data_IF_088923957830
#
_entry.id   IF_088923957830
#
_cell.length_a   1.000
_cell.length_b   1.000
_cell.length_c   1.000
_cell.angle_alpha   90.00
_cell.angle_beta   90.00
_cell.angle_gamma   90.00
#
_symmetry.space_group_name_H-M   'P 1'
#
loop_
_entity.id
_entity.type
_entity.pdbx_description
1 polymer ?
#
# COMPACT_ATOMS: atom_id res chain seq x y z
N UNK A 1 5.43 -31.65 -28.34
CA UNK A 1 3.96 -31.09 -28.25
C UNK A 1 3.99 -29.97 -27.41
N UNK A 2 4.16 -28.61 -28.01
CA UNK A 2 4.14 -27.46 -27.54
C UNK A 2 2.62 -26.97 -27.36
N UNK A 3 2.50 -27.05 -25.65
CA UNK A 3 0.81 -26.52 -24.95
C UNK A 3 0.33 -25.51 -25.57
N UNK A 4 -0.40 -25.45 -26.48
CA UNK A 4 -0.91 -23.95 -27.04
C UNK A 4 -0.88 -22.68 -25.65
N UNK A 5 -0.14 -21.81 -25.40
CA UNK A 5 -0.36 -20.79 -24.43
C UNK A 5 -0.96 -19.92 -24.59
N UNK A 6 -2.13 -20.39 -23.72
CA UNK A 6 -3.47 -19.08 -24.17
C UNK A 6 -3.20 -17.74 -23.83
N UNK A 7 -3.27 -16.78 -24.49
CA UNK A 7 -2.86 -15.57 -23.99
C UNK A 7 -3.42 -15.30 -23.10
N UNK A 8 -3.83 -15.32 -22.39
CA UNK A 8 -4.74 -15.42 -21.11
C UNK A 8 -3.62 -15.65 -19.87
N UNK A 9 -3.32 -16.94 -20.38
CA UNK A 9 -2.23 -17.13 -18.98
C UNK A 9 -0.84 -16.60 -19.09
N UNK A 10 0.12 -16.19 -20.24
CA UNK A 10 0.97 -15.44 -21.04
C UNK A 10 0.44 -14.36 -19.91
N UNK A 11 -0.89 -13.21 -20.00
CA UNK A 11 -0.80 -11.88 -19.89
C UNK A 11 -0.88 -12.40 -18.35
N UNK A 12 -1.47 -13.15 -17.68
CA UNK A 12 -1.09 -13.59 -16.03
C UNK A 12 -0.18 -13.12 -15.50
N UNK A 13 1.03 -14.12 -16.23
CA UNK A 13 2.06 -15.03 -15.87
C UNK A 13 3.35 -13.24 -15.69
N UNK A 14 3.19 -12.72 -17.01
CA UNK A 14 3.89 -10.98 -17.37
C UNK A 14 3.79 -10.10 -16.66
N UNK A 15 2.32 -10.05 -15.64
CA UNK A 15 2.06 -9.09 -14.89
C UNK A 15 2.44 -9.67 -13.46
N UNK A 16 2.26 -11.56 -13.14
CA UNK A 16 3.05 -11.22 -11.64
C UNK A 16 4.33 -11.20 -11.76
N UNK A 17 5.34 -11.29 -12.89
CA UNK A 17 6.53 -11.13 -12.80
C UNK A 17 6.65 -9.38 -12.70
N UNK A 18 6.39 -8.61 -13.12
CA UNK A 18 6.30 -7.10 -12.62
C UNK A 18 5.84 -6.81 -11.86
N UNK A 19 5.72 -7.19 -11.17
CA UNK A 19 5.51 -7.02 -9.34
C UNK A 19 6.48 -7.94 -8.15
N UNK A 20 7.15 -8.72 -9.11
CA UNK A 20 8.18 -9.92 -8.40
C UNK A 20 8.99 -9.21 -8.37
N UNK A 21 9.49 -7.87 -8.80
CA UNK A 21 10.59 -7.18 -8.45
C UNK A 21 10.92 -6.79 -6.63
N UNK A 22 10.29 -7.17 -6.05
CA UNK A 22 10.57 -6.79 -4.21
C UNK A 22 10.50 -5.53 -3.91
N UNK A 23 10.31 -4.46 -4.81
CA UNK A 23 10.49 -3.22 -4.15
C UNK A 23 9.71 -2.49 -3.30
N UNK A 24 8.22 -3.35 -3.63
CA UNK A 24 6.94 -3.15 -2.98
C UNK A 24 7.27 -4.04 -1.29
N UNK A 25 7.97 -5.01 -1.02
CA UNK A 25 8.51 -6.10 0.10
C UNK A 25 9.56 -4.97 0.69
N UNK A 26 10.51 -4.28 -0.12
CA UNK A 26 10.98 -3.30 0.55
C UNK A 26 10.26 -1.85 1.16
N UNK A 27 9.13 -1.26 0.40
CA UNK A 27 8.52 -0.44 1.04
C UNK A 27 7.70 -0.81 2.10
N UNK A 28 7.35 -1.92 2.28
CA UNK A 28 6.36 -2.60 3.49
C UNK A 28 7.34 -2.64 4.17
N UNK A 29 8.41 -3.39 4.68
CA UNK A 29 9.42 -3.32 5.70
C UNK A 29 9.95 -1.92 6.17
N UNK A 30 9.96 -1.07 5.03
CA UNK A 30 10.44 0.49 5.95
C UNK A 30 9.38 0.68 6.57
N UNK A 31 7.77 0.37 6.58
CA UNK A 31 6.60 0.72 6.85
C UNK A 31 6.48 0.05 8.48
N UNK A 32 6.98 -1.24 8.15
CA UNK A 32 7.46 -2.13 9.58
C UNK A 32 8.07 -1.06 10.43
N UNK A 33 9.10 -0.72 10.01
CA UNK A 33 10.37 -0.22 10.97
C UNK A 33 9.75 0.99 11.48
N UNK A 34 9.17 1.63 11.02
CA UNK A 34 8.40 3.16 11.23
C UNK A 34 7.58 3.40 12.95
N UNK A 35 6.78 1.61 13.18
CA UNK A 35 6.27 1.42 14.22
C UNK A 35 7.46 1.24 15.57
N UNK A 36 8.81 0.41 15.02
CA UNK A 36 9.28 0.56 15.71
C UNK A 36 10.58 1.66 16.73
N UNK A 37 10.46 2.74 15.29
CA UNK A 37 11.39 4.06 15.12
C UNK A 37 10.47 5.56 15.99
N UNK A 38 9.34 5.31 15.92
CA UNK A 38 8.18 6.19 16.06
C UNK A 38 8.04 6.58 17.43
N UNK A 39 7.96 5.22 18.38
CA UNK A 39 7.54 5.12 19.86
C UNK A 39 8.75 6.22 20.50
N UNK A 40 10.09 5.52 20.01
CA UNK A 40 11.44 6.12 20.27
C UNK A 40 11.76 8.03 20.31
N UNK A 41 11.09 7.98 19.30
CA UNK A 41 11.21 9.66 18.84
C UNK A 41 9.91 10.53 19.62
N UNK A 42 9.17 9.85 20.16
CA UNK A 42 7.71 10.40 20.69
C UNK A 42 8.34 10.73 21.91
N UNK A 43 9.20 10.01 22.73
CA UNK A 43 9.15 10.57 24.24
C UNK A 43 9.72 11.96 24.17
N UNK A 44 10.45 12.81 22.65
CA UNK A 44 11.94 13.75 22.97
C UNK A 44 10.64 14.89 21.66
N UNK A 45 9.84 14.81 21.21
CA UNK A 45 9.43 15.76 19.98
C UNK A 45 7.62 15.53 20.40
N UNK A 46 7.00 14.83 20.70
CA UNK A 46 5.83 14.33 21.31
C UNK A 46 5.11 13.38 19.79
N UNK A 47 3.53 13.03 20.04
CA UNK A 47 3.78 12.21 18.73
C UNK A 47 3.51 12.70 17.44
N UNK A 48 2.52 14.09 17.40
CA UNK A 48 2.79 14.19 15.91
C UNK A 48 4.25 14.89 15.36
N UNK A 49 4.88 15.02 15.98
CA UNK A 49 6.34 15.79 15.55
C UNK A 49 6.81 14.18 15.15
N UNK A 50 7.09 13.15 15.94
CA UNK A 50 7.22 11.97 15.77
C UNK A 50 6.96 11.38 14.25
N UNK A 51 5.68 11.46 14.39
CA UNK A 51 5.39 11.05 13.07
C UNK A 51 5.35 12.06 11.70
N UNK A 52 5.47 13.25 12.16
CA UNK A 52 5.67 14.02 11.04
C UNK A 52 7.17 14.22 10.14
N UNK A 53 8.00 13.79 10.79
CA UNK A 53 9.78 13.52 10.75
C UNK A 53 9.78 12.43 9.76
N UNK A 54 8.45 11.41 9.59
CA UNK A 54 8.84 10.20 8.64
C UNK A 54 7.88 10.67 7.05
N UNK A 55 7.27 11.67 7.27
CA UNK A 55 6.49 12.13 5.60
C UNK A 55 7.79 12.24 4.96
N UNK A 56 8.98 13.33 4.88
CA UNK A 56 9.93 13.57 4.36
C UNK A 56 10.55 12.19 3.66
N UNK A 57 10.72 11.18 4.96
CA UNK A 57 11.38 10.17 4.29
C UNK A 57 10.76 9.06 3.81
N UNK A 58 9.47 9.03 3.66
CA UNK A 58 8.90 8.75 2.74
C UNK A 58 8.80 9.11 1.40
N UNK A 59 8.95 10.11 1.06
CA UNK A 59 9.01 10.88 0.00
C UNK A 59 10.20 10.57 -1.00
N UNK A 60 11.33 10.28 0.27
CA UNK A 60 12.53 9.87 -0.24
C UNK A 60 13.28 8.61 -0.70
N UNK A 61 11.99 7.54 0.32
CA UNK A 61 12.04 5.84 -0.01
C UNK A 61 11.25 6.03 -1.60
N UNK A 62 9.66 6.71 -1.81
CA UNK A 62 9.22 6.85 -2.62
C UNK A 62 9.89 7.22 -4.00
N UNK A 63 10.76 8.04 -3.84
CA UNK A 63 11.93 8.56 -5.11
C UNK A 63 12.81 8.01 -5.83
N UNK A 64 13.02 6.74 -4.83
CA UNK A 64 14.45 6.15 -4.68
C UNK A 64 13.63 4.64 -5.12
N UNK A 65 12.71 4.17 -5.22
CA UNK A 65 12.02 3.17 -5.69
C UNK A 65 11.56 3.69 -6.99
N UNK A 66 10.95 4.88 -7.29
CA UNK A 66 10.41 5.37 -8.57
C UNK A 66 11.98 5.45 -9.76
N UNK A 67 13.06 5.83 -9.19
CA UNK A 67 14.35 5.88 -9.55
C UNK A 67 14.99 4.39 -10.10
N UNK A 68 15.35 3.78 -9.47
CA UNK A 68 15.33 2.21 -9.52
C UNK A 68 14.56 1.75 -10.27
N UNK A 69 13.22 2.40 -10.15
CA UNK A 69 12.08 1.46 -11.52
C UNK A 69 12.28 2.17 -12.65
N UNK A 70 12.29 3.21 -12.39
CA UNK A 70 12.57 3.80 -14.15
C UNK A 70 14.44 3.32 -14.56
N UNK A 71 15.41 3.65 -13.83
CA UNK A 71 16.46 3.84 -14.22
C UNK A 71 17.13 2.16 -14.70
N UNK A 72 16.86 1.01 -13.41
CA UNK A 72 16.98 -0.21 -13.86
C UNK A 72 16.34 -1.49 -14.03
N UNK A 73 15.00 -0.89 -13.62
CA UNK A 73 14.06 -2.25 -14.14
C UNK A 73 13.24 -1.74 -15.61
N UNK A 74 13.03 -0.61 -15.87
CA UNK A 74 12.44 -0.36 -17.07
C UNK A 74 13.28 -0.34 -18.23
N UNK A 75 14.54 -0.44 -18.13
CA UNK A 75 15.50 -0.90 -19.52
C UNK A 75 16.04 -2.40 -19.25
N UNK A 76 15.78 -3.26 -18.74
CA UNK A 76 16.08 -4.62 -18.68
C UNK A 76 14.68 -5.63 -18.56
N UNK A 77 13.53 -4.97 -18.50
CA UNK A 77 12.46 -5.61 -18.44
C UNK A 77 11.70 -5.48 -19.78
N UNK A 78 11.46 -4.12 -19.87
CA UNK A 78 10.89 -3.50 -20.87
C UNK A 78 9.59 -3.06 -20.24
N UNK A 79 9.19 -2.54 -21.16
CA UNK A 79 7.07 -2.15 -21.12
C UNK A 79 6.28 -3.20 -21.65
N UNK A 80 5.77 -3.60 -20.47
CA UNK A 80 4.47 -4.41 -20.94
C UNK A 80 2.69 -3.41 -20.67
N UNK A 81 2.59 -3.24 -21.87
CA UNK A 81 1.12 -2.59 -22.24
C UNK A 81 0.02 -3.66 -21.35
N UNK A 82 -0.26 -3.76 -20.43
CA UNK A 82 -2.01 -4.49 -20.10
C UNK A 82 -2.89 -4.03 -20.77
N UNK A 83 -4.02 -5.29 -21.18
CA UNK A 83 -5.01 -4.99 -22.37
C UNK A 83 -5.94 -4.14 -21.35
N UNK A 84 -7.03 -3.57 -21.96
CA UNK A 84 -8.06 -2.62 -21.01
C UNK A 84 -8.26 -3.26 -20.33
N UNK A 85 -8.67 -4.73 -19.94
CA UNK A 85 -9.77 -4.72 -19.04
C UNK A 85 -9.02 -5.03 -17.95
N UNK A 86 -8.07 -5.23 -17.45
CA UNK A 86 -6.80 -5.57 -16.65
C UNK A 86 -6.38 -3.84 -15.80
N UNK A 87 -6.33 -3.24 -16.84
CA UNK A 87 -6.35 -1.42 -16.46
C UNK A 87 -7.73 -1.14 -15.88
N UNK A 88 -9.36 -1.31 -16.40
CA UNK A 88 -10.18 -1.16 -15.23
C UNK A 88 -10.25 -2.02 -13.83
N UNK A 89 -9.84 -3.18 -14.09
CA UNK A 89 -9.52 -3.36 -12.63
C UNK A 89 -8.85 -3.21 -11.39
N UNK A 90 -7.36 -2.48 -12.36
CA UNK A 90 -6.35 -1.89 -11.45
C UNK A 90 -7.46 -0.28 -11.19
N UNK A 91 -8.05 -0.07 -11.88
CA UNK A 91 -8.84 1.34 -11.47
C UNK A 91 -9.92 1.25 -10.48
N UNK A 92 -10.01 0.62 -10.74
CA UNK A 92 -11.97 -0.11 -9.50
C UNK A 92 -10.94 -0.31 -8.39
N UNK A 93 -9.89 -1.00 -8.47
CA UNK A 93 -9.31 -1.46 -6.81
C UNK A 93 -8.64 0.15 -6.25
N UNK A 94 -7.74 0.87 -7.09
CA UNK A 94 -7.66 2.03 -6.53
C UNK A 94 -8.63 3.20 -6.37
N UNK A 95 -9.97 2.95 -6.97
CA UNK A 95 -10.94 3.84 -6.63
C UNK A 95 -11.48 3.47 -5.38
N UNK A 96 -11.40 2.06 -5.12
CA UNK A 96 -12.19 1.38 -3.31
C UNK A 96 -10.63 1.91 -2.43
N UNK A 97 -9.95 1.34 -2.93
CA UNK A 97 -9.23 1.84 -1.94
C UNK A 97 -8.50 3.51 -1.83
N UNK A 98 -8.65 4.44 -2.60
CA UNK A 98 -8.87 5.80 -2.57
C UNK A 98 -10.77 6.32 -1.58
N UNK A 99 -11.50 5.11 -2.04
CA UNK A 99 -13.27 5.44 -0.76
C UNK A 99 -12.51 5.29 0.35
N UNK A 100 -12.24 4.28 0.74
CA UNK A 100 -12.01 3.47 2.13
C UNK A 100 -10.70 4.96 2.60
N UNK A 101 -10.25 4.94 2.20
CA UNK A 101 -9.33 5.88 2.89
C UNK A 101 -9.41 7.35 3.18
N UNK A 102 -10.39 8.00 1.77
CA UNK A 102 -11.38 9.18 2.31
C UNK A 102 -12.23 9.15 3.34
N UNK A 103 -12.79 8.14 3.60
CA UNK A 103 -13.67 7.85 4.56
C UNK A 103 -13.51 7.64 5.75
N UNK A 104 -11.65 6.85 6.13
CA UNK A 104 -10.88 6.54 7.12
C UNK A 104 -10.41 7.99 7.84
N UNK A 105 -10.65 9.23 6.51
CA UNK A 105 -9.79 10.26 6.66
C UNK A 105 -10.86 11.04 7.30
N UNK A 106 -11.94 10.83 6.75
CA UNK A 106 -13.20 12.13 7.37
C UNK A 106 -14.04 11.35 9.10
N UNK A 107 -13.76 9.97 9.19
CA UNK A 107 -14.29 9.27 10.35
C UNK A 107 -13.07 9.37 11.30
N UNK A 108 -11.87 9.87 11.51
CA UNK A 108 -10.54 10.46 11.58
C UNK A 108 -10.61 11.81 12.05
N UNK A 109 -10.97 12.78 11.54
CA UNK A 109 -11.59 13.98 11.38
C UNK A 109 -12.54 14.75 12.25
N UNK A 110 -13.78 13.76 11.98
CA UNK A 110 -14.67 13.65 13.16
C UNK A 110 -14.41 12.98 14.76
N UNK A 111 -13.53 12.07 15.04
CA UNK A 111 -12.92 11.85 16.15
C UNK A 111 -12.54 12.71 16.91
N UNK A 112 -11.16 13.46 16.14
CA UNK A 112 -10.64 14.25 16.32
C UNK A 112 -11.18 15.83 16.65
N UNK A 113 -12.60 16.04 16.50
CA UNK A 113 -13.82 17.06 16.51
C UNK A 113 -14.18 16.86 17.48
N UNK A 114 -14.51 15.61 17.86
CA UNK A 114 -15.08 14.86 19.65
C UNK A 114 -14.30 15.02 20.55
N UNK A 115 -13.28 15.46 20.62
CA UNK A 115 -11.92 15.16 21.40
C UNK A 115 -12.81 15.57 23.08
N UNK A 116 -12.83 14.29 24.07
CA UNK A 116 -13.95 14.89 25.39
C UNK A 116 -14.86 13.54 25.68
N UNK A 117 -15.47 12.73 24.44
CA UNK A 117 -16.62 12.14 24.83
C UNK A 117 -16.29 10.38 24.72
N UNK A 118 -15.19 10.28 23.60
CA UNK A 118 -14.86 8.46 23.79
C UNK A 118 -13.73 8.03 23.80
N UNK A 119 -13.74 7.06 24.78
CA UNK A 119 -12.34 6.72 25.23
C UNK A 119 -11.53 6.21 23.88
N UNK A 120 -10.14 7.07 24.10
CA UNK A 120 -9.10 6.32 23.25
C UNK A 120 -8.87 4.95 22.43
N UNK A 121 -9.08 3.85 23.34
CA UNK A 121 -9.21 2.58 23.48
C UNK A 121 -10.29 2.17 22.40
N UNK A 122 -11.30 2.93 22.05
CA UNK A 122 -12.33 2.32 21.58
C UNK A 122 -12.35 3.37 20.06
N UNK A 123 -11.07 4.44 19.76
CA UNK A 123 -11.05 4.98 18.52
C UNK A 123 -10.00 3.69 17.40
N UNK A 124 -9.07 3.66 18.34
CA UNK A 124 -8.06 2.69 17.78
C UNK A 124 -8.39 1.44 17.80
N UNK A 125 -9.07 0.84 18.34
CA UNK A 125 -9.95 -0.32 18.23
C UNK A 125 -10.68 -0.42 17.30
N UNK A 126 -11.45 0.65 16.64
CA UNK A 126 -12.47 1.17 15.80
C UNK A 126 -11.35 1.11 13.84
N UNK A 127 -9.84 1.80 14.48
CA UNK A 127 -9.11 2.07 13.41
C UNK A 127 -8.29 0.74 13.49
N UNK A 128 -7.55 0.06 13.67
CA UNK A 128 -7.20 -1.34 13.68
C UNK A 128 -7.82 -1.94 12.65
N UNK A 129 -9.11 -2.29 13.41
CA UNK A 129 -10.69 -2.95 12.97
C UNK A 129 -10.77 -2.76 11.20
N UNK A 130 -10.74 -1.65 10.85
CA UNK A 130 -10.84 -1.22 9.46
C UNK A 130 -9.76 -1.32 8.71
N UNK A 131 -8.50 -0.84 9.18
CA UNK A 131 -7.25 -1.07 8.36
C UNK A 131 -6.65 -2.44 8.05
N UNK A 132 -7.12 -3.16 8.86
CA UNK A 132 -7.08 -4.64 8.55
C UNK A 132 -8.30 -5.18 7.31
N UNK A 133 -9.48 -4.61 7.52
CA UNK A 133 -10.33 -4.78 6.80
C UNK A 133 -10.05 -4.17 5.35
N UNK A 134 -9.63 -3.29 5.58
CA UNK A 134 -8.88 -2.65 4.41
C UNK A 134 -8.27 -3.26 3.13
N UNK A 135 -7.62 -3.74 4.05
CA UNK A 135 -6.14 -4.53 3.38
C UNK A 135 -6.52 -5.89 3.35
N UNK A 136 -7.73 -6.56 3.82
CA UNK A 136 -8.55 -7.93 3.03
C UNK A 136 -8.68 -7.68 2.04
N UNK A 137 -9.70 -6.57 1.92
CA UNK A 137 -10.56 -6.14 0.35
C UNK A 137 -9.43 -5.75 -0.53
N UNK A 138 -8.46 -5.15 0.21
CA UNK A 138 -7.56 -5.05 -1.22
C UNK A 138 -6.93 -6.17 -1.68
N UNK A 139 -6.56 -7.33 -0.67
CA UNK A 139 -5.74 -8.30 -0.84
C UNK A 139 -6.92 -9.12 -1.84
N UNK A 140 -8.00 -9.32 -1.70
CA UNK A 140 -9.24 -10.03 -2.38
C UNK A 140 -9.36 -9.01 -4.06
N UNK A 141 -9.62 -8.12 -3.88
CA UNK A 141 -9.86 -7.68 -5.20
C UNK A 141 -8.42 -7.86 -6.21
N UNK A 142 -7.11 -7.59 -6.36
CA UNK A 142 -5.76 -7.73 -6.43
C UNK A 142 -5.36 -9.05 -7.21
N UNK A 143 -6.23 -10.02 -6.52
CA UNK A 143 -5.72 -11.48 -7.44
C UNK A 143 -4.36 -11.77 -7.24
N UNK A 144 -3.93 -11.20 -6.10
CA UNK A 144 -2.23 -10.93 -5.72
C UNK A 144 -2.20 -12.26 -4.35
N UNK A 145 -1.99 -13.34 -4.44
CA UNK A 145 -1.87 -14.25 -3.42
C UNK A 145 -0.59 -14.33 -1.98
N UNK A 146 0.03 -13.43 -2.58
CA UNK A 146 1.29 -12.86 -1.82
C UNK A 146 0.72 -11.58 -0.54
N UNK A 147 -0.11 -11.04 -1.07
CA UNK A 147 -0.83 -9.68 -0.01
C UNK A 147 -1.57 -10.39 0.67
N UNK A 148 -2.03 -12.10 0.63
CA UNK A 148 -2.62 -12.86 1.48
C UNK A 148 -2.35 -13.41 3.11
N UNK A 149 -0.61 -13.09 3.13
CA UNK A 149 -0.09 -13.39 4.14
C UNK A 149 0.92 -12.41 4.68
N UNK A 150 0.64 -10.99 4.51
CA UNK A 150 1.08 -9.89 5.18
C UNK A 150 -0.14 -9.11 5.85
#
# INVERSE_FOLDING_TARGET
>A
MQTPVSLKSAERRAFQSSFADGLWDVFIGCFALEFAIAPLLSETLGDFWSSAIFLPIWGLVYLAIWLVRKHVLAPRLGTVSFGKARQRKMRKFSLVLLVVNVLMLVLGVLAVLNFGKIPGIGVASLFSLFLLAGFSVAAYMLDYPRLYFY
#
